data_IF_727897915127
#
_entry.id   IF_727897915127
#
_cell.length_a   1.000
_cell.length_b   1.000
_cell.length_c   1.000
_cell.angle_alpha   90.00
_cell.angle_beta   90.00
_cell.angle_gamma   90.00
#
_symmetry.space_group_name_H-M   'P 1'
#
loop_
_entity.id
_entity.type
_entity.pdbx_description
1 polymer ?
#
# COMPACT_ATOMS: atom_id res chain seq x y z
N UNK A 1 -10.73 14.65 -7.99
CA UNK A 1 -10.11 13.30 -7.45
C UNK A 1 -10.95 12.61 -7.27
N UNK A 2 -10.77 11.07 -7.28
CA UNK A 2 -11.90 10.18 -6.92
C UNK A 2 -11.63 9.51 -5.07
N UNK A 3 -12.54 9.84 -4.68
CA UNK A 3 -12.40 9.85 -3.37
C UNK A 3 -12.74 8.97 -2.66
N UNK A 4 -12.80 7.54 -3.18
CA UNK A 4 -12.01 6.12 -2.64
C UNK A 4 -11.80 5.83 -1.77
N UNK A 5 -12.12 5.61 -0.52
CA UNK A 5 -11.61 5.43 1.12
C UNK A 5 -10.31 4.11 0.55
N UNK A 6 -10.74 3.14 -0.39
CA UNK A 6 -10.22 2.19 -0.40
C UNK A 6 -8.47 2.43 -1.22
N UNK A 7 -8.57 3.63 -2.40
CA UNK A 7 -7.98 3.65 -2.62
C UNK A 7 -6.42 4.85 -2.01
N UNK A 8 -7.16 5.30 -1.21
CA UNK A 8 -7.02 6.81 -0.10
C UNK A 8 -5.35 5.74 0.56
N UNK A 9 -6.24 4.43 1.42
CA UNK A 9 -6.02 3.77 2.32
C UNK A 9 -4.88 2.77 1.97
N UNK A 10 -5.07 2.42 0.53
CA UNK A 10 -3.97 1.64 -0.18
C UNK A 10 -2.96 2.13 -0.05
N UNK A 11 -2.80 3.43 -1.32
CA UNK A 11 -1.90 4.40 -1.45
C UNK A 11 -1.05 4.56 0.13
N UNK A 12 -1.51 4.84 1.37
CA UNK A 12 -0.65 4.83 2.52
C UNK A 12 -0.40 4.13 2.95
N UNK A 13 -0.77 2.81 2.43
CA UNK A 13 -0.16 1.54 3.03
C UNK A 13 0.79 0.95 2.22
N UNK A 14 0.64 1.05 0.81
CA UNK A 14 1.89 0.91 -0.12
C UNK A 14 2.86 1.34 0.59
N UNK A 15 2.66 2.97 0.35
CA UNK A 15 3.65 3.95 0.87
C UNK A 15 4.87 3.51 2.43
N UNK A 16 3.69 3.13 3.15
CA UNK A 16 4.34 2.39 4.61
C UNK A 16 4.91 1.13 4.10
N UNK A 17 4.52 0.00 3.31
CA UNK A 17 4.99 -1.06 3.01
C UNK A 17 6.61 -0.79 2.48
N UNK A 18 6.29 -0.25 1.33
CA UNK A 18 7.43 -0.17 0.92
C UNK A 18 9.20 0.81 2.09
N UNK A 19 8.36 1.56 2.70
CA UNK A 19 9.62 2.18 3.47
C UNK A 19 9.91 1.27 4.39
N UNK A 20 8.84 -0.10 4.95
CA UNK A 20 9.61 -0.79 5.69
C UNK A 20 10.48 -1.86 5.32
N UNK A 21 10.51 -2.19 3.85
CA UNK A 21 11.20 -3.38 3.32
C UNK A 21 12.72 -2.19 2.65
N UNK A 22 12.76 -0.94 2.86
CA UNK A 22 13.93 -0.34 3.12
C UNK A 22 14.81 -0.82 4.33
N UNK A 23 13.67 -1.13 5.77
CA UNK A 23 14.33 -1.77 6.89
C UNK A 23 14.12 -0.44 8.27
N UNK A 24 13.59 0.69 7.84
CA UNK A 24 13.42 2.04 8.51
C UNK A 24 11.84 1.73 8.54
N UNK A 25 11.06 2.04 9.37
CA UNK A 25 9.45 2.35 9.21
C UNK A 25 9.78 3.96 10.91
N UNK A 26 9.79 5.21 10.07
CA UNK A 26 9.54 6.37 10.56
C UNK A 26 8.66 6.19 11.69
N UNK A 27 8.74 6.96 12.92
CA UNK A 27 7.06 6.90 13.47
C UNK A 27 6.05 7.59 12.71
N UNK A 28 6.69 8.94 12.26
CA UNK A 28 5.49 9.63 11.49
C UNK A 28 4.65 8.76 10.27
N UNK A 29 5.43 7.57 9.81
CA UNK A 29 5.01 6.47 8.86
C UNK A 29 3.87 5.80 9.42
N UNK A 30 3.95 5.27 10.77
CA UNK A 30 3.21 4.08 11.56
C UNK A 30 1.83 5.33 11.98
N UNK A 31 1.87 6.40 12.39
CA UNK A 31 0.47 6.86 12.52
C UNK A 31 0.24 7.76 11.52
N UNK A 32 0.75 7.75 10.46
CA UNK A 32 -0.03 8.35 9.24
C UNK A 32 -0.83 6.84 8.61
N UNK A 33 -0.48 5.93 8.49
CA UNK A 33 -0.57 4.61 8.20
C UNK A 33 -2.05 4.10 9.45
N UNK A 34 -1.77 4.61 10.99
CA UNK A 34 -2.76 3.86 11.27
C UNK A 34 -4.08 5.46 12.04
N UNK A 35 -3.79 6.13 11.17
CA UNK A 35 -4.99 8.09 11.37
C UNK A 35 -5.86 7.51 9.60
N UNK A 36 -5.12 6.78 8.59
CA UNK A 36 -6.00 6.66 7.64
C UNK A 36 -6.61 5.37 7.68
N UNK A 37 -6.48 4.22 8.56
CA UNK A 37 -7.36 3.39 8.77
C UNK A 37 -8.03 3.85 9.66
N UNK A 38 -8.30 4.57 10.73
CA UNK A 38 -9.19 4.84 11.31
C UNK A 38 -10.12 6.14 10.52
N UNK A 39 -9.11 6.81 9.63
CA UNK A 39 -10.35 7.55 8.56
C UNK A 39 -10.89 7.00 7.97
N UNK A 40 -10.34 6.64 7.26
CA UNK A 40 -11.23 5.63 5.70
C UNK A 40 -11.87 4.48 5.88
N UNK A 41 -11.62 3.42 7.09
CA UNK A 41 -12.21 2.28 7.17
C UNK A 41 -12.16 1.72 8.47
N UNK A 42 -13.32 2.92 9.19
CA UNK A 42 -13.56 3.10 10.56
C UNK A 42 -14.55 1.62 11.26
N UNK A 43 -14.30 0.84 11.97
CA UNK A 43 -14.54 -0.07 12.73
C UNK A 43 -14.17 -1.36 11.81
N UNK A 44 -13.26 -1.42 10.19
CA UNK A 44 -12.98 -2.45 9.56
C UNK A 44 -11.88 -3.41 10.52
N UNK A 45 -12.33 -4.91 11.11
CA UNK A 45 -11.68 -5.62 11.92
C UNK A 45 -10.42 -5.97 11.04
N UNK A 46 -10.24 -6.35 9.75
CA UNK A 46 -9.65 -6.61 9.07
C UNK A 46 -8.33 -5.53 8.50
N UNK A 47 -8.56 -4.57 8.54
CA UNK A 47 -7.89 -3.30 8.37
C UNK A 47 -7.35 -2.51 9.35
N UNK A 48 -7.76 -2.90 10.97
CA UNK A 48 -7.52 -3.04 12.16
C UNK A 48 -6.24 -3.95 12.60
N UNK A 49 -6.73 -4.89 12.06
CA UNK A 49 -5.84 -6.34 12.49
C UNK A 49 -4.32 -6.23 11.94
N UNK A 50 -4.69 -5.61 10.53
CA UNK A 50 -3.52 -5.99 9.75
C UNK A 50 -2.26 -4.28 10.02
N UNK A 51 -3.06 -3.27 9.73
CA UNK A 51 -1.86 -2.15 10.61
C UNK A 51 -1.20 -2.75 12.20
N UNK A 52 -2.42 -3.26 13.24
CA UNK A 52 -1.83 -3.40 13.90
C UNK A 52 -0.49 -4.64 14.60
N UNK A 53 -0.35 -6.03 13.62
CA UNK A 53 0.23 -6.26 13.08
C UNK A 53 1.34 -5.91 12.37
N UNK A 54 1.72 -5.28 11.28
CA UNK A 54 2.54 -3.96 10.89
C UNK A 54 3.01 -3.22 11.93
N UNK A 55 2.34 -2.67 13.14
CA UNK A 55 3.28 -2.01 13.62
C UNK A 55 4.40 -2.52 15.25
N UNK A 56 3.11 -4.09 15.58
CA UNK A 56 4.12 -5.03 16.32
C UNK A 56 5.31 -5.51 16.13
N UNK A 57 5.11 -5.14 13.97
CA UNK A 57 6.29 -6.43 13.44
C UNK A 57 7.65 -5.12 13.36
N UNK A 58 7.09 -3.94 13.00
CA UNK A 58 8.35 -2.39 12.20
C UNK A 58 9.19 -2.23 12.99
N UNK A 59 9.33 -2.83 14.26
CA UNK A 59 10.73 -2.13 15.06
C UNK A 59 11.65 -3.19 15.22
N UNK A 60 10.89 -4.82 15.25
CA UNK A 60 11.60 -5.88 14.90
C UNK A 60 12.02 -6.67 13.60
N UNK A 61 11.10 -6.55 12.71
CA UNK A 61 11.23 -7.06 11.31
C UNK A 61 10.73 -5.85 10.54
N UNK A 62 11.10 -5.08 10.32
CA UNK A 62 10.32 -4.24 9.52
C UNK A 62 10.38 -4.69 7.85
N UNK A 63 11.04 -5.77 7.30
CA UNK A 63 10.69 -6.23 6.21
C UNK A 63 9.79 -7.61 6.19
N UNK A 64 9.75 -8.21 7.03
CA UNK A 64 8.46 -9.25 7.65
C UNK A 64 7.31 -7.95 7.23
N UNK A 65 7.27 -6.93 8.25
CA UNK A 65 6.28 -6.20 8.33
C UNK A 65 5.41 -5.60 7.12
N UNK A 66 6.69 -5.18 6.29
CA UNK A 66 6.17 -4.42 4.79
C UNK A 66 5.61 -5.56 4.09
N UNK A 67 6.19 -7.10 4.04
CA UNK A 67 5.77 -8.09 3.54
C UNK A 67 4.48 -8.36 3.57
N UNK A 68 4.05 -8.39 5.01
CA UNK A 68 2.63 -8.54 5.07
C UNK A 68 1.64 -7.84 4.89
N UNK A 69 1.85 -6.58 5.45
CA UNK A 69 1.26 -5.37 5.06
C UNK A 69 0.67 -5.56 3.58
N UNK A 70 1.61 -5.73 2.40
CA UNK A 70 1.32 -5.75 1.06
C UNK A 70 1.02 -7.03 0.96
N UNK A 71 0.91 -8.31 1.17
CA UNK A 71 -0.05 -9.31 1.20
C UNK A 71 -1.33 -9.03 1.41
N UNK A 72 -1.57 -8.54 2.60
CA UNK A 72 -2.77 -8.15 2.69
C UNK A 72 -3.29 -7.28 1.57
N UNK A 73 -2.82 -6.24 1.54
CA UNK A 73 -3.32 -5.16 0.59
C UNK A 73 -3.65 -6.10 -0.77
N UNK A 74 -2.93 -6.93 -1.17
CA UNK A 74 -3.19 -7.53 -2.04
C UNK A 74 -4.51 -8.73 -2.16
N UNK A 75 -4.44 -9.50 -1.04
CA UNK A 75 -5.83 -10.37 -0.98
C UNK A 75 -7.03 -9.60 -0.73
N UNK A 76 -7.23 -8.08 -0.01
CA UNK A 76 -8.01 -7.12 0.19
C UNK A 76 -8.33 -6.47 -1.43
N UNK A 77 -7.85 -6.23 -1.82
CA UNK A 77 -7.78 -5.81 -3.30
C UNK A 77 -8.45 -7.01 -4.08
N UNK A 78 -8.25 -8.25 -4.27
CA UNK A 78 -8.76 -9.58 -4.79
C UNK A 78 -10.33 -9.64 -4.31
N UNK A 79 -10.54 -9.63 -2.82
CA UNK A 79 -11.79 -10.26 -2.47
C UNK A 79 -12.66 -8.61 -2.45
N UNK A 80 -12.70 -7.73 -2.43
CA UNK A 80 -12.71 -6.16 -3.00
C UNK A 80 -13.32 -6.50 -4.49
N UNK A 81 -12.50 -7.28 -5.26
CA UNK A 81 -13.12 -6.82 -6.94
C UNK A 81 -12.38 -5.88 -7.70
N UNK A 82 -11.47 -5.62 -6.81
CA UNK A 82 -11.03 -4.07 -7.74
C UNK A 82 -9.45 -4.83 -8.37
N UNK A 83 -10.05 -4.77 -10.00
CA UNK A 83 -9.20 -5.34 -10.88
C UNK A 83 -7.66 -5.09 -10.11
N UNK A 84 -6.55 -5.32 -9.96
CA UNK A 84 -5.14 -5.24 -9.93
C UNK A 84 -4.65 -4.42 -11.22
N UNK A 85 -4.27 -3.01 -10.58
CA UNK A 85 -3.92 -2.42 -12.06
C UNK A 85 -3.17 -3.21 -13.46
N UNK A 86 -3.77 -3.27 -14.19
CA UNK A 86 -3.23 -4.37 -15.18
C UNK A 86 -1.97 -3.27 -15.69
N UNK A 87 -0.54 -3.47 -15.98
CA UNK A 87 0.36 -3.22 -16.48
C UNK A 87 0.09 -2.35 -18.01
N UNK A 88 -0.05 -1.40 -17.91
CA UNK A 88 -0.43 -0.67 -19.44
C UNK A 88 0.59 -1.32 -20.23
N UNK A 89 -0.33 -1.92 -21.38
CA UNK A 89 0.80 -2.27 -22.24
C UNK A 89 1.56 -1.69 -22.86
N UNK A 90 2.51 -2.18 -23.46
CA UNK A 90 3.63 -1.92 -24.12
C UNK A 90 3.55 -0.98 -24.90
N UNK A 91 2.59 -0.69 -25.53
CA UNK A 91 1.92 0.02 -26.99
C UNK A 91 1.51 0.83 -26.32
N UNK A 92 0.78 1.44 -24.94
CA UNK A 92 0.29 3.04 -24.42
C UNK A 92 1.58 3.63 -24.23
N UNK A 93 2.98 3.15 -23.66
CA UNK A 93 3.89 3.74 -23.60
C UNK A 93 5.07 3.55 -25.21
N UNK A 94 4.30 3.55 -26.17
CA UNK A 94 5.46 3.55 -27.78
C UNK A 94 5.93 4.72 -27.54
N UNK A 95 5.40 5.64 -27.15
CA UNK A 95 5.90 7.28 -27.09
C UNK A 95 7.22 7.58 -26.68
N UNK A 96 7.35 6.73 -25.08
CA UNK A 96 8.77 6.62 -24.60
C UNK A 96 9.71 5.86 -25.33
N UNK A 97 9.54 5.23 -26.39
CA UNK A 97 10.25 4.50 -27.40
C UNK A 97 11.10 5.67 -28.51
N UNK A 98 10.14 6.63 -28.93
CA UNK A 98 10.10 7.58 -30.33
C UNK A 98 11.07 8.54 -29.34
N UNK A 99 11.26 8.97 -28.05
CA UNK A 99 12.06 9.84 -27.56
C UNK A 99 13.41 9.87 -27.51
N UNK A 100 13.74 8.73 -27.46
CA UNK A 100 15.06 8.03 -27.34
C UNK A 100 15.96 8.44 -28.81
N UNK A 101 15.41 8.51 -29.97
CA UNK A 101 15.90 8.67 -31.39
C UNK A 101 16.41 10.17 -31.91
N UNK A 102 16.71 10.89 -31.09
CA UNK A 102 17.18 12.67 -30.82
C UNK A 102 18.03 12.78 -30.57
#
# INVERSE_FOLDING_TARGET
MSGSPFISFGLTATAAALQARQGVVPQRVRLDLARSAMRHHPGSAPVANAVTEFLELCDHDPRGAGGALQQFLNDWMDDAGIPAPTPASPREFAWQARADLA
#
